data_IF_034837128332
#
_entry.id   IF_034837128332
#
_cell.length_a   1.000
_cell.length_b   1.000
_cell.length_c   1.000
_cell.angle_alpha   90.00
_cell.angle_beta   90.00
_cell.angle_gamma   90.00
#
_symmetry.space_group_name_H-M   'P 1'
#
loop_
_entity.id
_entity.type
_entity.pdbx_description
1 polymer ?
#
# COMPACT_ATOMS: atom_id res chain seq x y z
N UNK A 1 -39.27 -39.91 29.22
CA UNK A 1 -38.00 -40.24 29.27
C UNK A 1 -36.74 -39.53 28.74
N UNK A 2 -36.23 -38.90 29.87
CA UNK A 2 -34.72 -38.08 29.38
C UNK A 2 -33.37 -39.03 29.04
N UNK A 3 -32.57 -39.49 28.80
CA UNK A 3 -31.16 -39.67 28.61
C UNK A 3 -30.27 -38.40 28.31
N UNK A 4 -29.50 -38.02 28.53
CA UNK A 4 -28.40 -37.47 28.27
C UNK A 4 -27.42 -38.29 27.62
N UNK A 5 -26.64 -37.87 26.52
CA UNK A 5 -25.21 -38.75 26.26
C UNK A 5 -24.27 -38.21 26.05
N UNK A 6 -23.23 -38.54 26.51
CA UNK A 6 -21.81 -38.22 27.15
C UNK A 6 -20.67 -38.17 26.72
N UNK A 7 -19.77 -37.33 26.78
CA UNK A 7 -18.31 -37.66 26.91
C UNK A 7 -17.85 -37.79 25.25
N UNK A 8 -16.59 -36.36 25.94
CA UNK A 8 -14.90 -37.06 25.14
C UNK A 8 -14.53 -35.62 26.19
N UNK A 9 -14.12 -35.32 27.35
CA UNK A 9 -12.39 -34.82 27.92
C UNK A 9 -11.35 -35.34 27.58
N UNK A 10 -10.76 -34.41 27.41
CA UNK A 10 -9.38 -34.02 27.30
C UNK A 10 -8.21 -33.86 28.50
N UNK A 11 -8.03 -34.50 29.18
CA UNK A 11 -7.73 -33.74 30.73
C UNK A 11 -6.31 -32.92 30.34
N UNK A 12 -6.55 -31.61 30.93
CA UNK A 12 -5.21 -31.11 30.66
C UNK A 12 -4.35 -31.30 32.18
N UNK A 13 -3.58 -32.20 32.49
CA UNK A 13 -2.60 -32.26 33.61
C UNK A 13 -1.61 -31.29 33.53
N UNK A 14 -2.06 -30.10 34.61
CA UNK A 14 -0.54 -29.56 35.28
C UNK A 14 0.41 -30.19 35.62
N UNK A 15 2.37 -30.18 35.65
CA UNK A 15 3.10 -30.55 35.94
C UNK A 15 3.98 -31.08 35.32
N UNK A 16 4.41 -29.98 34.48
CA UNK A 16 5.72 -30.62 34.05
C UNK A 16 7.04 -29.07 34.27
N UNK A 17 7.73 -29.35 35.32
CA UNK A 17 8.91 -28.58 35.95
C UNK A 17 10.17 -29.13 34.93
N UNK A 18 10.52 -28.03 34.45
CA UNK A 18 12.03 -28.13 32.77
C UNK A 18 12.37 -26.83 32.94
N UNK A 19 13.36 -26.68 33.88
CA UNK A 19 15.02 -25.72 33.84
C UNK A 19 15.84 -26.05 32.63
N UNK A 20 15.28 -25.10 31.56
CA UNK A 20 16.67 -24.75 30.98
C UNK A 20 16.37 -23.50 29.94
N UNK A 21 16.76 -22.84 30.73
CA UNK A 21 16.46 -21.26 30.17
C UNK A 21 17.84 -20.86 29.31
N UNK A 22 18.64 -21.27 28.67
CA UNK A 22 19.79 -20.94 28.40
C UNK A 22 20.08 -20.84 26.66
N UNK A 23 20.83 -19.83 26.12
CA UNK A 23 20.73 -19.26 24.88
C UNK A 23 19.52 -18.40 24.57
N UNK A 24 19.61 -16.85 24.93
CA UNK A 24 20.29 -16.09 25.57
C UNK A 24 20.96 -15.74 23.84
N UNK A 25 20.80 -14.26 23.00
CA UNK A 25 20.94 -13.70 22.31
C UNK A 25 20.83 -14.30 21.12
N UNK A 26 19.68 -13.60 19.95
CA UNK A 26 19.42 -12.92 18.68
C UNK A 26 18.28 -11.67 18.92
N UNK A 27 17.75 -11.55 19.74
CA UNK A 27 16.97 -10.07 19.23
C UNK A 27 17.58 -9.34 18.34
N UNK A 28 17.69 -9.64 17.48
CA UNK A 28 17.98 -8.39 16.66
C UNK A 28 16.54 -7.40 16.15
N UNK A 29 17.23 -6.82 16.47
CA UNK A 29 15.75 -5.91 16.20
C UNK A 29 16.76 -4.88 14.56
N UNK A 30 15.48 -6.02 13.60
CA UNK A 30 16.07 -5.29 11.90
C UNK A 30 14.72 -4.49 12.03
N UNK A 31 15.89 -3.19 12.61
CA UNK A 31 15.56 -1.87 12.14
C UNK A 31 15.28 -1.68 10.50
N UNK A 32 14.30 -1.62 10.38
CA UNK A 32 13.72 -1.26 8.81
C UNK A 32 14.61 -0.33 7.96
N UNK A 33 16.04 -0.17 7.28
CA UNK A 33 16.28 1.35 7.15
C UNK A 33 15.27 1.71 6.49
N UNK A 34 14.95 2.91 6.35
CA UNK A 34 13.67 3.87 6.25
C UNK A 34 14.97 4.28 4.73
N UNK A 35 15.08 3.82 3.88
CA UNK A 35 15.43 4.59 2.78
C UNK A 35 14.81 6.07 2.04
N UNK A 36 15.37 7.03 2.41
CA UNK A 36 14.83 8.31 2.30
C UNK A 36 14.35 8.21 0.53
N UNK A 37 12.77 8.35 1.21
CA UNK A 37 11.86 8.68 -0.55
C UNK A 37 12.53 9.92 -0.66
N UNK A 38 12.21 10.00 -2.53
CA UNK A 38 12.20 11.47 -3.03
C UNK A 38 11.34 11.97 -2.42
N UNK A 39 12.01 14.09 -1.75
CA UNK A 39 10.61 14.23 -1.72
C UNK A 39 9.61 14.91 -3.38
N UNK A 40 9.05 15.12 -3.39
CA UNK A 40 7.99 15.61 -4.38
C UNK A 40 7.70 16.84 -4.21
N UNK A 41 8.61 17.28 -5.52
CA UNK A 41 8.60 18.75 -5.51
C UNK A 41 7.00 19.06 -6.45
N UNK A 42 6.42 18.69 -7.49
CA UNK A 42 5.74 18.93 -8.12
C UNK A 42 4.98 17.54 -8.68
N UNK A 43 3.70 18.00 -8.39
CA UNK A 43 2.55 16.75 -8.68
C UNK A 43 0.81 17.56 -9.06
N UNK A 44 0.81 17.71 -10.11
CA UNK A 44 -0.17 17.98 -10.72
C UNK A 44 -1.34 16.70 -10.50
N UNK A 45 -2.50 17.21 -10.07
CA UNK A 45 -3.51 16.12 -9.63
C UNK A 45 -4.16 15.76 -11.13
N UNK A 46 -4.64 14.33 -11.05
CA UNK A 46 -4.51 14.14 -12.62
C UNK A 46 -6.47 14.21 -12.95
N UNK A 47 -6.75 14.57 -14.41
CA UNK A 47 -7.61 15.21 -14.93
C UNK A 47 -8.79 14.55 -14.80
N UNK A 48 -9.75 14.79 -14.15
CA UNK A 48 -11.29 14.23 -14.09
C UNK A 48 -11.23 13.82 -15.35
N UNK A 49 -11.37 12.19 -15.74
CA UNK A 49 -11.91 11.99 -16.88
C UNK A 49 -13.93 12.30 -17.11
N UNK A 50 -14.02 12.94 -18.25
CA UNK A 50 -15.53 13.97 -18.68
C UNK A 50 -16.31 12.77 -18.66
N UNK A 51 -16.29 11.32 -19.01
CA UNK A 51 -17.43 10.22 -18.73
C UNK A 51 -17.64 10.07 -17.31
N UNK A 52 -16.76 9.91 -16.47
CA UNK A 52 -16.98 9.88 -14.83
C UNK A 52 -17.36 11.14 -14.09
N UNK A 53 -16.56 11.93 -14.57
CA UNK A 53 -17.55 13.11 -13.98
C UNK A 53 -18.85 13.47 -14.33
N UNK A 54 -19.65 13.68 -15.75
CA UNK A 54 -20.37 13.71 -16.48
C UNK A 54 -21.75 12.11 -15.56
N UNK A 55 -21.52 10.85 -15.22
CA UNK A 55 -21.65 9.91 -14.51
C UNK A 55 -21.62 9.99 -12.62
N UNK A 56 -20.99 11.01 -12.32
CA UNK A 56 -20.84 10.85 -11.05
C UNK A 56 -20.05 9.60 -10.19
N UNK A 57 -19.09 8.99 -11.45
CA UNK A 57 -18.43 7.83 -10.82
C UNK A 57 -16.80 8.00 -10.08
N UNK A 58 -16.97 7.75 -9.28
CA UNK A 58 -15.56 7.63 -7.86
C UNK A 58 -14.64 6.58 -8.21
N UNK A 59 -13.57 6.41 -7.67
CA UNK A 59 -12.91 5.85 -8.13
C UNK A 59 -11.49 5.91 -7.52
N UNK A 60 -10.90 4.97 -8.10
CA UNK A 60 -9.40 4.86 -7.34
C UNK A 60 -8.26 3.95 -8.10
N UNK A 61 -6.93 4.69 -8.20
CA UNK A 61 -5.77 3.71 -8.98
C UNK A 61 -4.67 3.85 -8.07
N UNK A 62 -4.20 2.72 -8.13
CA UNK A 62 -2.77 2.53 -7.20
C UNK A 62 -2.07 1.60 -7.91
N UNK A 63 -0.89 2.49 -8.08
CA UNK A 63 0.26 2.91 -9.34
C UNK A 63 1.77 2.40 -8.08
N UNK A 64 2.56 1.86 -9.31
CA UNK A 64 4.09 1.31 -8.57
C UNK A 64 4.56 1.86 -9.64
N UNK A 65 5.80 2.53 -9.33
CA UNK A 65 6.35 3.24 -9.83
C UNK A 65 7.91 3.53 -9.27
N UNK A 66 8.87 4.10 -10.53
CA UNK A 66 10.29 4.44 -10.20
C UNK A 66 10.54 5.71 -10.46
N UNK A 67 11.06 6.08 -9.38
CA UNK A 67 12.06 7.57 -9.45
C UNK A 67 13.02 7.46 -10.18
N UNK A 68 13.92 8.01 -11.30
CA UNK A 68 14.99 8.38 -11.93
C UNK A 68 15.89 9.49 -10.95
N UNK A 69 17.40 9.51 -11.23
CA UNK A 69 18.33 10.16 -11.35
C UNK A 69 18.01 11.82 -11.38
N UNK A 70 17.56 11.97 -12.76
CA UNK A 70 17.09 13.32 -12.91
C UNK A 70 15.61 13.96 -12.35
N UNK A 71 15.09 12.98 -11.44
CA UNK A 71 13.77 13.09 -10.50
C UNK A 71 12.36 12.81 -11.57
N UNK A 72 12.54 12.33 -12.46
CA UNK A 72 11.68 12.07 -13.47
C UNK A 72 10.91 10.64 -13.13
N UNK A 73 9.63 10.02 -13.36
CA UNK A 73 9.23 8.91 -13.07
C UNK A 73 9.98 7.88 -14.63
N UNK A 74 10.46 6.99 -14.32
CA UNK A 74 11.33 5.92 -15.34
C UNK A 74 9.95 4.74 -15.76
N UNK A 75 9.50 4.23 -15.03
CA UNK A 75 8.45 2.50 -14.93
C UNK A 75 7.65 3.13 -14.27
N UNK A 76 6.41 3.06 -14.76
CA UNK A 76 5.03 3.18 -14.05
C UNK A 76 4.24 1.79 -14.68
N UNK A 77 3.61 1.10 -13.61
CA UNK A 77 2.42 -0.01 -13.40
C UNK A 77 1.71 -0.25 -12.14
N UNK A 78 0.50 -0.05 -13.51
CA UNK A 78 -1.02 -0.11 -12.28
C UNK A 78 -1.01 -1.46 -12.19
N UNK A 79 -1.10 -1.45 -10.45
CA UNK A 79 -1.34 -2.56 -9.39
C UNK A 79 -2.90 -2.81 -9.73
N UNK A 80 -3.73 -1.69 -9.21
CA UNK A 80 -5.13 -2.00 -9.08
C UNK A 80 -5.35 -0.59 -9.93
N UNK A 81 -6.87 -1.01 -10.28
CA UNK A 81 -7.90 0.10 -11.39
C UNK A 81 -9.08 -0.19 -10.88
N UNK A 82 -10.11 1.01 -9.89
CA UNK A 82 -11.61 0.48 -10.07
C UNK A 82 -11.80 2.00 -10.11
N UNK A 83 -13.23 2.04 -11.04
CA UNK A 83 -13.58 1.25 -12.23
C UNK A 83 -12.07 0.89 -13.11
N UNK A 84 -12.29 -0.48 -13.89
CA UNK A 84 -11.26 -0.81 -14.20
C UNK A 84 -10.94 -0.13 -15.85
N UNK A 85 -9.64 0.77 -16.04
CA UNK A 85 -9.43 1.39 -16.80
C UNK A 85 -9.75 2.94 -17.36
N UNK A 86 -10.51 3.25 -16.72
CA UNK A 86 -11.47 3.88 -16.72
C UNK A 86 -10.65 5.11 -16.22
N UNK A 87 -9.99 5.18 -15.02
CA UNK A 87 -8.94 6.47 -14.65
C UNK A 87 -6.99 6.06 -15.34
N UNK A 88 -7.19 5.32 -15.37
CA UNK A 88 -5.40 5.08 -16.27
C UNK A 88 -5.07 5.78 -16.91
N UNK A 89 -5.37 6.03 -17.65
CA UNK A 89 -4.90 7.27 -18.39
C UNK A 89 -4.83 8.56 -18.19
N UNK A 90 -5.57 9.21 -17.55
CA UNK A 90 -5.67 10.65 -16.76
C UNK A 90 -4.12 10.21 -15.83
N UNK A 91 -3.71 9.21 -15.03
CA UNK A 91 -3.16 9.06 -13.92
C UNK A 91 -1.39 8.99 -14.58
N UNK A 92 -1.73 8.25 -15.15
CA UNK A 92 -0.48 8.16 -16.21
C UNK A 92 0.13 9.49 -17.10
N UNK A 93 -0.76 10.43 -17.36
CA UNK A 93 -0.88 11.63 -18.48
C UNK A 93 -0.07 12.51 -16.65
N UNK A 94 -1.21 12.67 -15.53
CA UNK A 94 -0.47 13.66 -14.52
C UNK A 94 0.79 12.95 -13.82
N UNK A 95 1.25 11.55 -13.56
CA UNK A 95 2.23 11.13 -13.44
C UNK A 95 3.15 11.46 -14.36
N UNK A 96 3.52 11.35 -15.60
CA UNK A 96 4.62 11.58 -16.65
C UNK A 96 5.00 12.84 -16.46
N UNK A 97 3.91 14.32 -15.60
CA UNK A 97 4.50 15.52 -15.20
C UNK A 97 4.82 15.87 -14.18
N UNK A 98 4.97 14.45 -13.20
CA UNK A 98 5.72 14.86 -11.57
C UNK A 98 6.74 14.75 -11.46
N UNK A 99 7.11 15.32 -10.73
CA UNK A 99 8.45 16.08 -10.54
C UNK A 99 9.55 15.85 -9.11
N UNK A 100 10.02 14.91 -8.56
CA UNK A 100 10.95 14.25 -7.42
C UNK A 100 12.49 15.26 -7.16
N UNK A 101 12.63 15.24 -6.41
CA UNK A 101 14.12 15.69 -5.76
C UNK A 101 15.24 14.61 -6.51
N UNK A 102 16.09 15.33 -7.68
CA UNK A 102 17.11 14.91 -8.44
C UNK A 102 18.07 14.37 -7.73
N UNK A 103 18.95 13.42 -8.10
CA UNK A 103 20.03 12.54 -7.23
C UNK A 103 19.48 11.36 -6.20
N UNK A 104 17.95 11.42 -6.17
CA UNK A 104 17.42 10.51 -5.52
C UNK A 104 16.94 9.12 -5.97
N UNK A 105 17.72 8.40 -6.61
CA UNK A 105 16.79 7.58 -7.27
C UNK A 105 15.82 6.38 -6.72
N UNK A 106 15.03 5.79 -6.87
CA UNK A 106 14.25 5.22 -5.68
C UNK A 106 13.14 4.14 -7.11
N UNK A 107 13.05 2.95 -6.11
CA UNK A 107 12.29 1.70 -7.03
C UNK A 107 11.14 1.45 -6.07
N UNK A 108 10.63 1.12 -7.17
CA UNK A 108 9.13 0.28 -6.13
C UNK A 108 8.49 1.33 -5.38
N UNK A 109 8.19 2.31 -5.88
CA UNK A 109 7.45 3.36 -4.69
C UNK A 109 5.98 3.06 -5.15
N UNK A 110 5.14 2.81 -4.27
CA UNK A 110 3.82 2.98 -4.58
C UNK A 110 2.77 4.22 -4.12
N UNK A 111 1.76 4.54 -5.03
CA UNK A 111 1.01 5.48 -4.58
C UNK A 111 -0.36 5.63 -5.05
N UNK A 112 -1.39 5.50 -4.25
CA UNK A 112 -2.99 5.20 -4.51
C UNK A 112 -3.41 6.44 -4.76
N UNK A 113 -4.24 6.85 -5.75
CA UNK A 113 -4.84 8.04 -6.10
C UNK A 113 -6.42 7.73 -6.26
N UNK A 114 -7.17 8.46 -5.62
CA UNK A 114 -8.92 8.56 -5.13
C UNK A 114 -9.22 9.61 -5.94
N UNK A 115 -10.13 9.37 -6.67
CA UNK A 115 -10.75 10.21 -7.65
C UNK A 115 -12.64 10.64 -7.11
N UNK A 116 -12.78 11.30 -6.43
CA UNK A 116 -13.78 11.73 -5.66
C UNK A 116 -14.28 12.75 -6.18
N UNK A 117 -15.58 12.94 -5.97
CA UNK A 117 -16.41 13.97 -6.87
C UNK A 117 -16.67 15.45 -5.21
N UNK A 118 -16.60 15.20 -4.57
CA UNK A 118 -16.46 15.98 -3.30
C UNK A 118 -15.10 16.15 -3.09
N UNK A 119 -14.25 17.70 -2.71
CA UNK A 119 -13.41 18.08 -2.40
C UNK A 119 -12.90 17.04 -0.88
N UNK A 120 -11.84 16.80 -0.52
CA UNK A 120 -11.60 16.79 0.94
C UNK A 120 -11.71 17.56 1.86
N UNK A 121 -12.99 17.60 2.56
CA UNK A 121 -13.02 18.70 3.74
C UNK A 121 -12.01 18.99 3.82
N UNK A 122 -11.31 20.30 4.07
CA UNK A 122 -9.94 20.57 4.73
C UNK A 122 -10.32 20.71 6.44
#
# INVERSE_FOLDING_TARGET
MLIYIHGIGVFMKKGFIGTIFLCGMLLGCSSSAKNPQPKLLYSPNPAYPYYALANRIEGGVAVRYNVGVDGKISKLWILKSEPQHLFDSAVIAAMAQWRYEANKPTQGLTKTIYFKLQAPSD
#
